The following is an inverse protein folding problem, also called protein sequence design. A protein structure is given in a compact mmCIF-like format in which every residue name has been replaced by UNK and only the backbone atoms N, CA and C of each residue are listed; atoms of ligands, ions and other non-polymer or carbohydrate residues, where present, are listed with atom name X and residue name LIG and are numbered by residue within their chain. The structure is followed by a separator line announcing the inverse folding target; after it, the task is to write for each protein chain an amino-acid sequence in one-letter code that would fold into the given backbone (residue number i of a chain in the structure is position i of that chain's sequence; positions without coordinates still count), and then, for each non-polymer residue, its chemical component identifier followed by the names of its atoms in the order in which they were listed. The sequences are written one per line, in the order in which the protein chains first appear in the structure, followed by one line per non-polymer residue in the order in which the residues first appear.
data_IF_188799169501
#
_entry.id   IF_188799169501
#
_cell.length_a   1.000
_cell.length_b   1.000
_cell.length_c   1.000
_cell.angle_alpha   90.00
_cell.angle_beta   90.00
_cell.angle_gamma   90.00
#
_symmetry.space_group_name_H-M   'P 1'
#
loop_
_entity.id
_entity.type
_entity.pdbx_description
1 polymer ?
#
# COMPACT_ATOMS: atom_id res chain seq x y z
N UNK A 1 10.71 7.36 16.52
CA UNK A 1 10.25 6.97 15.70
C UNK A 1 8.33 6.81 16.24
N UNK A 2 7.56 7.63 16.20
CA UNK A 2 5.76 7.14 16.51
C UNK A 2 5.63 7.17 15.50
N UNK A 3 5.30 5.72 14.66
CA UNK A 3 4.53 5.77 13.32
C UNK A 3 3.21 5.09 13.79
N UNK A 4 2.06 5.52 13.11
CA UNK A 4 0.91 4.93 13.25
C UNK A 4 0.12 5.59 11.61
N UNK A 5 -1.34 4.61 11.58
CA UNK A 5 -2.01 4.53 10.30
C UNK A 5 -3.22 5.35 10.87
N UNK A 6 -3.92 6.38 10.17
CA UNK A 6 -5.01 7.08 10.07
C UNK A 6 -5.70 6.76 9.04
N UNK A 7 -6.99 6.92 9.02
CA UNK A 7 -8.03 6.82 8.34
C UNK A 7 -8.10 8.22 7.80
N UNK A 8 -8.02 8.33 6.06
CA UNK A 8 -8.34 9.48 5.19
C UNK A 8 -9.52 10.73 5.64
N UNK A 9 -9.65 11.49 6.03
CA UNK A 9 -11.10 12.02 6.48
C UNK A 9 -11.04 13.84 5.41
N UNK A 10 -12.35 14.47 6.08
CA UNK A 10 -12.57 15.66 5.31
C UNK A 10 -11.76 16.55 6.26
N UNK A 11 -10.75 16.20 6.97
CA UNK A 11 -9.61 17.20 7.66
C UNK A 11 -8.34 16.96 7.25
N UNK A 12 -8.01 16.12 6.22
CA UNK A 12 -6.60 15.63 5.91
C UNK A 12 -6.35 15.09 4.46
N UNK A 13 -7.70 14.81 3.39
CA UNK A 13 -7.43 14.42 2.29
C UNK A 13 -6.78 15.32 1.43
N UNK A 14 -6.62 16.65 1.96
CA UNK A 14 -5.55 18.01 0.74
C UNK A 14 -4.83 17.51 0.94
N UNK A 15 -3.89 17.35 2.46
CA UNK A 15 -2.48 16.83 2.50
C UNK A 15 -2.25 15.72 2.15
N UNK A 16 -2.87 14.64 2.29
CA UNK A 16 -2.66 13.28 1.56
C UNK A 16 -2.74 13.56 0.33
N UNK A 17 -3.37 13.89 -0.66
CA UNK A 17 -3.24 14.25 -2.05
C UNK A 17 -2.25 15.08 -2.63
N UNK A 18 -1.84 15.72 -1.52
CA UNK A 18 -0.46 16.63 -2.01
C UNK A 18 0.59 16.03 -2.16
N UNK A 19 1.09 14.74 -1.34
CA UNK A 19 2.22 13.93 -1.15
C UNK A 19 2.35 13.65 -2.75
N UNK A 20 3.73 13.27 -2.76
CA UNK A 20 4.13 12.18 -4.18
C UNK A 20 5.73 11.78 -3.83
N UNK A 21 5.90 11.81 -4.99
CA UNK A 21 6.78 10.47 -5.50
C UNK A 21 8.08 11.11 -5.69
N UNK A 22 9.25 10.56 -5.84
CA UNK A 22 10.36 11.48 -6.45
C UNK A 22 10.10 11.39 -8.12
N UNK A 23 10.23 12.27 -8.46
CA UNK A 23 9.73 12.52 -10.34
C UNK A 23 10.05 11.31 -11.20
N UNK A 24 10.96 10.73 -10.61
CA UNK A 24 11.41 9.27 -11.70
C UNK A 24 10.66 8.26 -11.27
N UNK A 25 9.90 8.24 -10.26
CA UNK A 25 8.72 7.25 -9.81
C UNK A 25 7.65 7.55 -10.05
N UNK A 26 6.89 8.90 -10.43
CA UNK A 26 6.04 8.64 -10.55
C UNK A 26 5.34 8.18 -11.65
N UNK A 27 6.05 7.80 -12.65
CA UNK A 27 5.48 6.92 -14.14
C UNK A 27 5.26 5.54 -13.47
N UNK A 28 5.38 5.16 -12.27
CA UNK A 28 5.71 3.54 -11.53
C UNK A 28 3.51 3.70 -10.43
N UNK A 29 3.46 4.70 -9.95
CA UNK A 29 2.04 4.92 -9.14
C UNK A 29 1.47 6.01 -9.81
N UNK A 30 0.27 5.54 -9.29
CA UNK A 30 -0.89 6.92 -9.86
C UNK A 30 -0.84 7.36 -8.83
N UNK A 31 -1.37 8.67 -9.03
CA UNK A 31 -1.16 10.07 -8.03
C UNK A 31 -2.21 9.55 -7.16
N UNK A 32 -1.58 10.16 -5.81
CA UNK A 32 -2.73 9.98 -4.69
C UNK A 32 -4.33 10.59 -4.69
N UNK A 33 -4.49 11.56 -5.52
CA UNK A 33 -5.57 12.01 -5.62
C UNK A 33 -6.43 11.03 -6.96
N UNK A 34 -5.77 10.37 -7.79
CA UNK A 34 -6.42 9.55 -8.25
C UNK A 34 -6.83 7.83 -7.51
N UNK A 35 -5.54 7.71 -6.46
CA UNK A 35 -6.41 6.62 -5.49
C UNK A 35 -7.00 6.87 -4.27
N UNK A 36 -7.50 8.19 -4.00
CA UNK A 36 -8.11 8.83 -3.07
C UNK A 36 -9.52 8.62 -4.02
N UNK A 37 -9.68 8.96 -5.25
CA UNK A 37 -10.86 8.97 -5.64
C UNK A 37 -11.45 7.31 -6.19
N UNK A 38 -10.42 6.67 -6.10
CA UNK A 38 -10.83 4.85 -6.43
C UNK A 38 -11.27 4.46 -4.84
N UNK A 39 -11.10 4.74 -4.05
CA UNK A 39 -10.87 4.46 -2.57
C UNK A 39 -12.73 5.19 -2.31
N UNK A 40 -13.15 6.18 -3.06
CA UNK A 40 -14.79 6.53 -2.84
C UNK A 40 -15.59 5.83 -3.49
N UNK A 41 -15.09 5.75 -5.13
CA UNK A 41 -16.25 5.07 -6.00
C UNK A 41 -15.89 3.50 -5.93
N UNK A 42 -14.77 2.72 -5.50
CA UNK A 42 -14.58 1.56 -5.71
C UNK A 42 -15.51 0.68 -4.19
N UNK A 43 -15.62 -0.65 -4.48
CA UNK A 43 -16.20 -1.23 -3.35
C UNK A 43 -15.36 -1.84 -2.41
N UNK A 44 -14.85 -1.89 -1.37
CA UNK A 44 -14.30 -2.02 -0.33
C UNK A 44 -13.07 -0.73 -0.41
N UNK A 45 -12.81 -0.14 -0.95
CA UNK A 45 -11.82 0.76 -0.89
C UNK A 45 -11.78 1.78 0.12
N UNK A 46 -10.40 1.31 1.13
CA UNK A 46 -10.16 2.23 2.50
C UNK A 46 -8.75 3.03 1.94
N UNK A 47 -8.68 4.20 2.27
CA UNK A 47 -7.54 5.15 1.86
C UNK A 47 -6.95 5.62 3.34
N UNK A 48 -5.50 5.74 3.86
CA UNK A 48 -4.93 6.01 4.99
C UNK A 48 -3.48 6.55 4.98
N UNK A 49 -3.61 8.02 5.71
CA UNK A 49 -2.48 8.46 5.48
C UNK A 49 -1.36 7.84 6.51
N UNK A 50 0.26 7.40 6.60
CA UNK A 50 1.00 7.03 7.33
C UNK A 50 1.64 8.31 7.71
N UNK A 51 1.80 8.35 9.43
CA UNK A 51 2.14 9.18 9.82
C UNK A 51 3.09 8.82 10.90
N UNK A 52 4.63 10.24 11.49
CA UNK A 52 5.42 9.92 11.91
C UNK A 52 5.02 10.95 13.24
N UNK A 53 4.60 10.82 14.52
CA UNK A 53 4.10 11.68 15.19
C UNK A 53 3.08 12.06 14.58
N UNK A 54 2.81 13.74 14.41
CA UNK A 54 2.05 14.71 13.94
C UNK A 54 1.97 14.46 12.39
N UNK A 55 3.34 14.39 11.77
CA UNK A 55 3.94 14.56 10.56
C UNK A 55 3.50 13.23 9.60
N UNK A 56 2.46 14.00 8.27
CA UNK A 56 2.34 13.11 7.49
C UNK A 56 3.25 12.74 6.57
N UNK A 57 3.89 11.33 6.49
CA UNK A 57 5.01 11.18 5.35
C UNK A 57 4.69 9.94 4.08
N UNK A 58 3.18 9.24 4.40
CA UNK A 58 2.88 8.59 3.44
C UNK A 58 1.48 8.40 3.02
N UNK A 59 1.25 7.44 2.41
CA UNK A 59 -0.30 6.85 2.23
C UNK A 59 -0.31 5.40 1.89
N UNK A 60 -1.52 4.91 1.77
CA UNK A 60 -2.17 3.95 1.27
C UNK A 60 -3.24 3.65 1.21
N UNK A 61 -3.67 2.21 0.70
CA UNK A 61 -5.35 1.83 0.25
C UNK A 61 -5.30 0.86 0.19
N UNK A 62 -6.18 0.36 0.88
CA UNK A 62 -6.43 -0.88 1.26
C UNK A 62 -7.71 -1.66 1.00
N UNK A 63 -8.22 -2.91 0.58
CA UNK A 63 -9.65 -3.76 0.90
C UNK A 63 -9.80 -5.06 0.46
N UNK A 64 -10.65 -5.90 0.61
CA UNK A 64 -10.72 -6.88 0.12
C UNK A 64 -10.85 -7.07 -1.23
N UNK A 65 -9.96 -8.12 -1.17
CA UNK A 65 -10.00 -8.79 -2.47
C UNK A 65 -10.92 -9.83 -2.80
N UNK A 66 -11.08 -11.18 -2.33
CA UNK A 66 -11.71 -11.91 -2.39
C UNK A 66 -12.24 -12.65 -0.84
N UNK A 67 -13.33 -11.91 -0.26
CA UNK A 67 -13.92 -12.65 1.00
C UNK A 67 -13.96 -14.26 1.04
N UNK A 68 -13.78 -14.85 0.17
CA UNK A 68 -14.22 -16.54 0.04
C UNK A 68 -12.58 -17.17 0.26
N UNK A 69 -11.66 -16.14 0.05
CA UNK A 69 -10.46 -16.55 0.02
C UNK A 69 -9.77 -16.08 1.09
N UNK A 70 -10.41 -15.14 1.89
CA UNK A 70 -9.53 -14.53 3.29
C UNK A 70 -8.15 -13.61 2.36
N UNK A 71 -8.76 -12.84 0.89
CA UNK A 71 -7.77 -12.08 0.44
C UNK A 71 -8.07 -10.68 0.35
N UNK A 72 -6.83 -10.00 0.94
CA UNK A 72 -6.96 -8.29 0.81
C UNK A 72 -6.20 -7.36 -0.57
N UNK A 73 -6.56 -6.64 -0.37
CA UNK A 73 -5.39 -5.97 -1.88
C UNK A 73 -4.80 -4.95 -0.76
N UNK A 74 -3.71 -4.38 -0.60
CA UNK A 74 -2.86 -2.99 -0.58
C UNK A 74 -2.34 -2.51 -1.85
N UNK A 75 -2.64 -1.42 -1.85
CA UNK A 75 -2.44 -0.83 -3.35
C UNK A 75 -2.27 0.59 -2.53
N UNK A 76 -1.35 2.01 -3.41
CA UNK A 76 -0.98 3.20 -3.97
C UNK A 76 -0.08 3.34 -2.72
N UNK A 77 0.18 2.74 -1.75
CA UNK A 77 1.28 2.60 -1.21
C UNK A 77 2.54 3.16 -1.27
N UNK A 78 2.71 4.58 -0.68
CA UNK A 78 3.72 5.25 -1.23
C UNK A 78 4.38 6.37 0.35
N UNK A 79 5.56 6.33 0.24
CA UNK A 79 6.36 7.44 0.87
C UNK A 79 6.57 8.63 0.05
N UNK A 80 6.18 9.49 0.77
CA UNK A 80 6.87 11.10 0.16
C UNK A 80 7.71 10.99 -0.16
N UNK A 81 8.44 12.18 -1.32
CA UNK A 81 9.24 12.09 -1.78
C UNK A 81 10.73 13.07 -0.74
N UNK A 82 10.51 13.64 0.06
CA UNK A 82 10.64 14.56 1.42
C UNK A 82 11.38 13.75 2.12
N UNK A 83 10.84 12.63 2.48
CA UNK A 83 11.03 11.72 3.67
C UNK A 83 11.47 10.23 3.16
N UNK A 84 12.00 10.38 1.87
CA UNK A 84 11.76 8.37 1.45
C UNK A 84 14.23 8.80 1.94
N UNK A 85 14.33 7.67 1.88
CA UNK A 85 15.50 7.42 2.39
C UNK A 85 16.33 7.08 3.95
N UNK A 86 14.94 7.35 4.81
CA UNK A 86 15.11 7.53 6.01
C UNK A 86 14.15 5.95 6.77
N UNK A 87 13.87 4.98 5.77
CA UNK A 87 13.58 3.44 6.23
C UNK A 87 12.13 3.86 6.62
N UNK A 88 11.27 4.69 6.13
CA UNK A 88 9.86 4.80 6.59
C UNK A 88 9.08 3.32 5.39
N UNK A 89 9.74 3.15 4.27
CA UNK A 89 8.64 2.24 3.72
C UNK A 89 8.55 0.84 3.73
N UNK A 90 10.05 0.44 4.35
CA UNK A 90 9.81 -0.70 5.21
C UNK A 90 9.01 -0.88 6.68
N UNK A 91 9.37 0.08 7.55
CA UNK A 91 8.59 0.00 8.84
C UNK A 91 7.45 0.35 8.76
N UNK A 92 6.38 0.67 7.56
CA UNK A 92 5.10 0.99 7.60
C UNK A 92 4.71 0.23 6.83
N UNK A 93 5.34 -0.52 5.77
CA UNK A 93 4.77 -1.70 5.55
C UNK A 93 5.02 -2.96 5.96
N UNK A 94 5.45 -3.20 7.02
CA UNK A 94 5.71 -4.08 8.54
C UNK A 94 3.95 -4.09 9.28
N UNK A 95 4.14 -2.63 9.54
CA UNK A 95 3.11 -1.77 9.96
C UNK A 95 2.10 -1.95 9.41
N UNK A 96 1.96 -2.03 7.99
CA UNK A 96 0.54 -2.42 7.27
C UNK A 96 0.03 -3.43 7.19
N UNK A 97 0.94 -4.50 7.11
CA UNK A 97 0.96 -6.17 6.89
C UNK A 97 -0.09 -6.47 8.21
N UNK A 98 0.60 -6.30 9.79
CA UNK A 98 0.08 -6.56 10.91
C UNK A 98 -0.96 -5.55 11.45
N UNK A 99 -1.35 -4.52 10.54
CA UNK A 99 -2.64 -4.06 10.52
C UNK A 99 -3.69 -4.86 9.74
N UNK A 100 -2.94 -5.12 8.82
CA UNK A 100 -4.20 -5.89 7.45
C UNK A 100 -4.80 -6.77 8.25
N UNK A 101 -3.55 -7.78 8.82
CA UNK A 101 -3.91 -9.31 9.61
C UNK A 101 -5.03 -8.54 11.02
N UNK A 102 -4.28 -7.92 11.57
CA UNK A 102 -5.42 -7.63 12.99
C UNK A 102 -7.27 -6.90 12.32
N UNK A 103 -7.14 -6.52 11.32
CA UNK A 103 -8.51 -5.83 10.66
C UNK A 103 -9.10 -6.81 10.03
N UNK A 104 -8.97 -7.40 9.24
CA UNK A 104 -9.55 -8.32 8.08
C UNK A 104 -9.61 -9.60 8.77
N UNK A 105 -8.10 -10.50 9.29
CA UNK A 105 -7.29 -11.65 9.46
C UNK A 105 -7.93 -12.36 8.28
N UNK A 106 -7.04 -11.98 7.50
CA UNK A 106 -6.71 -12.65 5.95
C UNK A 106 -5.82 -13.34 6.32
N UNK A 107 -6.05 -13.91 4.98
CA UNK A 107 -4.75 -15.31 4.84
C UNK A 107 -3.66 -14.85 3.81
N UNK A 108 -4.32 -14.00 3.17
CA UNK A 108 -3.52 -13.35 1.52
C UNK A 108 -3.21 -12.20 2.16
N UNK A 109 -2.30 -11.38 1.26
CA UNK A 109 -1.97 -9.78 0.82
C UNK A 109 -1.82 -9.99 -0.45
N UNK A 110 -2.41 -9.10 -1.62
CA UNK A 110 -1.70 -8.87 -3.23
C UNK A 110 -1.84 -7.48 -3.04
N UNK A 111 -0.77 -7.54 -3.75
CA UNK A 111 -0.63 -5.85 -4.34
C UNK A 111 -0.13 -5.99 -6.13
N UNK A 112 0.12 -4.86 -6.50
CA UNK A 112 0.69 -4.54 -7.38
C UNK A 112 1.66 -3.36 -7.95
N UNK A 113 2.59 -3.81 -8.37
CA UNK A 113 3.61 -2.62 -8.98
C UNK A 113 4.11 -2.97 -10.57
N UNK A 114 4.53 -1.92 -11.05
CA UNK A 114 5.30 -1.29 -11.98
C UNK A 114 6.55 -2.25 -12.25
N UNK A 115 6.72 -3.05 -13.35
CA UNK A 115 7.96 -3.65 -13.45
C UNK A 115 9.21 -3.75 -13.65
N UNK A 116 9.04 -2.36 -13.83
CA UNK A 116 10.47 -1.89 -13.86
C UNK A 116 10.35 -1.06 -12.83
N UNK A 117 9.75 -1.20 -11.97
CA UNK A 117 10.05 -0.40 -10.36
C UNK A 117 11.14 -1.64 -9.35
N UNK A 118 12.38 -1.38 -9.32
CA UNK A 118 13.00 -2.43 -8.87
C UNK A 118 13.11 -2.34 -7.43
N UNK A 119 13.53 -0.97 -6.57
CA UNK A 119 13.40 -1.27 -5.32
C UNK A 119 12.21 -1.17 -5.02
N UNK A 120 10.96 -1.10 -5.59
CA UNK A 120 9.79 -1.95 -4.49
C UNK A 120 9.79 -3.01 -4.63
N UNK A 121 10.15 -3.62 -6.13
CA UNK A 121 10.22 -5.23 -6.36
C UNK A 121 10.75 -6.15 -5.03
N UNK A 122 11.70 -5.29 -4.92
CA UNK A 122 13.10 -5.85 -3.63
C UNK A 122 12.46 -5.56 -2.04
N UNK A 123 11.74 -4.76 -2.01
CA UNK A 123 11.49 -4.44 -0.92
C UNK A 123 10.19 -5.70 -0.37
N UNK A 124 9.35 -5.74 -1.57
CA UNK A 124 8.10 -6.73 -1.58
C UNK A 124 8.28 -8.02 -1.29
N UNK A 125 9.48 -8.15 -2.19
CA UNK A 125 10.10 -9.91 -2.04
C UNK A 125 10.97 -9.90 -0.60
N UNK A 126 11.11 -8.97 0.13
CA UNK A 126 12.52 -9.01 1.67
C UNK A 126 11.37 -9.24 2.69
N UNK A 127 9.72 -9.06 2.31
CA UNK A 127 8.48 -9.23 3.59
C UNK A 127 8.03 -11.29 2.59
N UNK A 128 8.02 -11.49 1.85
CA UNK A 128 7.91 -12.41 1.41
C UNK A 128 6.98 -13.15 0.43
N UNK A 129 6.94 -11.35 -0.07
CA UNK A 129 6.01 -11.43 -1.30
C UNK A 129 6.53 -12.12 -2.51
N UNK A 130 5.80 -12.91 -3.08
CA UNK A 130 6.10 -13.42 -4.69
C UNK A 130 5.42 -12.74 -5.77
N UNK A 131 6.16 -13.00 -6.95
CA UNK A 131 5.03 -12.70 -8.07
C UNK A 131 4.00 -14.37 -8.63
N UNK A 132 2.58 -13.66 -8.89
CA UNK A 132 1.64 -14.91 -9.34
C UNK A 132 1.73 -15.14 -10.65
N UNK A 133 2.35 -14.09 -11.77
CA UNK A 133 2.61 -14.59 -12.91
C UNK A 133 1.27 -13.66 -13.36
N UNK A 134 0.51 -12.80 -12.77
CA UNK A 134 -0.80 -12.07 -13.32
C UNK A 134 -0.63 -10.98 -13.91
N UNK A 135 -1.13 -10.40 -14.43
CA UNK A 135 -0.80 -8.52 -14.52
C UNK A 135 -2.14 -7.83 -14.63
N UNK A 136 -2.21 -6.72 -13.80
CA UNK A 136 -2.97 -5.64 -13.03
C UNK A 136 -3.43 -4.77 -14.67
N UNK A 137 -4.21 -4.67 -15.07
CA UNK A 137 -4.27 -3.71 -15.94
C UNK A 137 -5.75 -2.91 -15.91
N UNK A 138 -6.01 -3.29 -14.61
CA UNK A 138 -7.44 -2.50 -14.69
C UNK A 138 -7.17 -0.49 -14.47
N UNK A 139 -6.00 -0.23 -13.71
CA UNK A 139 -5.81 1.48 -13.59
C UNK A 139 -4.69 2.16 -15.18
N UNK A 140 -4.59 3.22 -14.49
CA UNK A 140 -3.80 3.75 -15.48
C UNK A 140 -2.33 3.22 -15.26
N UNK A 141 -1.83 2.68 -14.47
CA UNK A 141 -0.01 2.32 -14.39
C UNK A 141 -0.51 0.50 -14.73
N UNK A 142 0.09 0.15 -15.25
CA UNK A 142 0.08 -1.58 -15.99
C UNK A 142 1.11 -2.35 -14.67
N UNK A 143 0.38 -3.28 -14.13
CA UNK A 143 1.31 -4.09 -13.16
C UNK A 143 1.63 -5.24 -13.12
N UNK A 144 2.21 -5.47 -12.21
CA UNK A 144 2.62 -7.37 -12.13
C UNK A 144 2.31 -7.23 -10.41
N UNK A 145 1.33 -9.02 -10.59
CA UNK A 145 0.86 -8.73 -8.91
C UNK A 145 1.68 -9.83 -8.32
N UNK A 146 1.69 -9.13 -6.99
CA UNK A 146 2.31 -10.08 -5.85
C UNK A 146 1.69 -10.86 -4.72
N UNK A 147 1.63 -11.64 -4.30
CA UNK A 147 1.26 -12.32 -3.38
C UNK A 147 1.98 -12.43 -2.19
N UNK A 148 1.67 -12.19 -0.74
CA UNK A 148 1.75 -12.79 0.28
C UNK A 148 0.86 -13.71 0.99
N UNK A 149 1.65 -14.74 1.54
CA UNK A 149 0.53 -15.60 2.18
C UNK A 149 0.89 -15.41 3.68
N UNK A 150 -0.22 -15.73 4.50
CA UNK A 150 0.20 -14.80 6.06
C UNK A 150 -0.11 -16.29 6.65
N UNK A 151 1.49 -16.72 7.50
CA UNK A 151 1.21 -17.99 7.88
C UNK A 151 0.71 -18.19 9.09
N UNK A 152 -0.62 -18.63 9.37
CA UNK A 152 -1.16 -18.87 10.76
C UNK A 152 0.08 -19.29 11.86
N UNK A 153 0.68 -20.72 11.84
CA UNK A 153 1.81 -21.18 12.51
C UNK A 153 2.36 -20.88 13.43
N UNK A 154 3.18 -18.99 12.70
CA UNK A 154 3.56 -18.15 13.26
C UNK A 154 3.14 -17.70 14.38
N UNK A 155 1.77 -17.41 14.44
CA UNK A 155 0.97 -16.46 15.49
C UNK A 155 1.38 -16.88 16.37
N UNK A 156 1.61 -18.13 16.60
CA UNK A 156 1.69 -18.96 18.12
C UNK A 156 2.54 -18.41 19.27
#
# INVERSE_FOLDING_TARGET
MNLHICEVTANNWRSVAALDVAKEQQQFIESNAFSLAESLYEENGTSVGLYDGETLVGYAMYGWYSKKDDSVWLDGFMIDYHFQGNGYAKRFLHLLIQYLQQKFQCKKIYLSLHPENKLAMKLYESFGFHLTGDIDDEGPVVGVVMELRINESISL
#
